data_IF_800296511333
#
_entry.id   IF_800296511333
#
_cell.length_a   1.000
_cell.length_b   1.000
_cell.length_c   1.000
_cell.angle_alpha   90.00
_cell.angle_beta   90.00
_cell.angle_gamma   90.00
#
_symmetry.space_group_name_H-M   'P 1'
#
loop_
_entity.id
_entity.type
_entity.pdbx_description
1 polymer ?
#
# COMPACT_ATOMS: atom_id res chain seq x y z
N UNK A 1 -6.09 -47.16 16.09
CA UNK A 1 -7.39 -46.37 16.65
C UNK A 1 -6.33 -45.62 17.19
N UNK A 2 -6.13 -44.67 17.02
CA UNK A 2 -4.84 -43.31 17.57
C UNK A 2 -5.98 -41.85 17.86
N UNK A 3 -6.36 -41.46 18.58
CA UNK A 3 -6.86 -41.05 19.44
C UNK A 3 -6.27 -39.47 19.29
N UNK A 4 -6.08 -38.39 18.23
CA UNK A 4 -5.16 -37.79 18.29
C UNK A 4 -6.20 -36.25 19.31
N UNK A 5 -5.22 -36.45 20.41
CA UNK A 5 -6.04 -35.44 21.47
C UNK A 5 -5.89 -33.74 20.56
N UNK A 6 -6.85 -33.16 20.40
CA UNK A 6 -6.38 -31.65 20.03
C UNK A 6 -6.33 -30.83 21.05
N UNK A 7 -5.07 -30.37 21.58
CA UNK A 7 -4.44 -29.73 22.59
C UNK A 7 -5.37 -28.05 22.42
N UNK A 8 -6.07 -27.53 22.98
CA UNK A 8 -6.58 -26.31 23.40
C UNK A 8 -5.69 -24.92 22.44
N UNK A 9 -6.23 -24.60 22.17
CA UNK A 9 -5.93 -22.68 21.74
C UNK A 9 -4.90 -22.28 22.66
N UNK A 10 -4.62 -22.39 23.47
CA UNK A 10 -3.91 -21.38 24.50
C UNK A 10 -2.41 -21.67 24.72
N UNK A 11 -1.87 -22.64 24.04
CA UNK A 11 -0.60 -23.03 24.19
C UNK A 11 0.29 -22.56 22.72
N UNK A 12 0.00 -21.87 21.88
CA UNK A 12 0.32 -21.47 20.61
C UNK A 12 0.86 -19.99 20.85
N UNK A 13 0.62 -19.35 21.53
CA UNK A 13 1.25 -17.85 22.27
C UNK A 13 1.77 -17.75 23.64
N UNK A 14 2.85 -18.30 23.26
CA UNK A 14 3.71 -17.53 24.41
C UNK A 14 4.35 -16.09 23.68
N UNK A 15 3.78 -14.84 24.42
CA UNK A 15 4.30 -14.16 23.98
C UNK A 15 5.15 -13.74 25.77
N UNK A 16 6.67 -13.80 25.37
CA UNK A 16 7.82 -13.51 26.23
C UNK A 16 7.35 -12.41 26.69
N UNK A 17 6.61 -11.99 27.93
CA UNK A 17 7.08 -10.53 28.39
C UNK A 17 7.66 -9.98 28.68
N UNK A 18 8.64 -9.74 27.64
CA UNK A 18 9.75 -8.85 27.46
C UNK A 18 9.42 -7.60 28.38
N UNK A 19 9.68 -6.98 30.33
CA UNK A 19 8.38 -6.26 30.52
C UNK A 19 8.58 -4.65 29.98
N UNK A 20 8.96 -4.62 28.64
CA UNK A 20 8.64 -3.09 28.19
C UNK A 20 7.61 -2.69 27.94
N UNK A 21 7.34 -1.58 28.30
CA UNK A 21 5.77 -1.24 28.49
C UNK A 21 5.35 -0.53 26.56
N UNK A 22 4.14 -0.97 26.41
CA UNK A 22 3.87 -0.73 25.17
C UNK A 22 2.99 0.29 24.67
N UNK A 23 3.94 1.17 23.83
CA UNK A 23 2.99 2.52 22.91
C UNK A 23 1.57 2.78 22.35
N UNK A 24 0.67 3.00 23.02
CA UNK A 24 -0.49 3.09 22.29
C UNK A 24 -0.80 4.41 21.32
N UNK A 25 -0.96 4.49 20.62
CA UNK A 25 -0.49 5.44 19.19
C UNK A 25 -2.04 5.84 18.92
N UNK A 26 -2.34 6.59 17.96
CA UNK A 26 -4.09 7.19 17.47
C UNK A 26 -3.73 6.19 15.87
N UNK A 27 -4.62 5.57 15.90
CA UNK A 27 -4.83 4.96 14.32
C UNK A 27 -5.37 5.85 13.64
N UNK A 28 -4.45 5.55 12.38
CA UNK A 28 -5.93 6.98 11.09
C UNK A 28 -6.82 6.03 10.47
N UNK A 29 -8.15 6.81 11.15
CA UNK A 29 -9.41 6.25 10.97
C UNK A 29 -9.97 6.33 9.66
N UNK A 30 -9.43 7.48 8.89
CA UNK A 30 -10.18 8.06 7.49
C UNK A 30 -8.91 8.60 6.74
N UNK A 31 -8.50 7.85 6.02
CA UNK A 31 -6.86 8.05 4.95
C UNK A 31 -7.50 9.63 4.37
N UNK A 32 -8.38 10.20 4.33
CA UNK A 32 -8.30 11.75 3.91
C UNK A 32 -8.91 12.67 5.07
N UNK A 33 -8.68 11.89 6.35
CA UNK A 33 -8.75 12.72 7.52
C UNK A 33 -7.51 12.33 8.55
N UNK A 34 -6.48 12.99 8.48
CA UNK A 34 -5.39 12.59 9.08
C UNK A 34 -5.56 12.74 10.79
N UNK A 35 -6.49 13.37 11.04
CA UNK A 35 -6.93 13.92 12.20
C UNK A 35 -8.06 13.91 12.63
N UNK A 36 -8.14 13.00 14.04
CA UNK A 36 -9.53 12.84 15.07
C UNK A 36 -9.71 13.75 15.65
N UNK A 37 -10.85 13.92 16.23
CA UNK A 37 -11.41 14.46 17.51
C UNK A 37 -11.45 13.33 18.45
N UNK A 38 -10.39 13.51 19.82
CA UNK A 38 -10.93 12.75 20.83
C UNK A 38 -12.08 13.14 21.98
N UNK A 39 -13.34 12.48 21.27
CA UNK A 39 -14.45 12.68 21.60
C UNK A 39 -14.58 12.43 23.37
N UNK A 40 -14.05 11.35 23.55
CA UNK A 40 -14.24 10.66 24.43
C UNK A 40 -12.76 10.18 25.33
N UNK A 41 -12.24 10.33 26.54
CA UNK A 41 -11.66 9.72 27.32
C UNK A 41 -11.55 8.59 28.31
N UNK A 42 -11.71 7.03 28.39
CA UNK A 42 -12.25 6.39 29.18
C UNK A 42 -11.41 5.74 30.06
N UNK A 43 -9.88 6.42 30.20
CA UNK A 43 -9.51 5.82 31.19
C UNK A 43 -8.64 7.22 31.58
N UNK A 44 -7.89 6.54 32.77
CA UNK A 44 -7.04 8.12 33.53
C UNK A 44 -5.53 7.08 33.74
N UNK A 45 -4.86 8.00 34.19
CA UNK A 45 -3.30 7.63 34.39
C UNK A 45 -3.23 7.07 35.48
N UNK A 46 -1.97 5.82 35.46
CA UNK A 46 -2.23 4.61 36.78
C UNK A 46 -3.42 3.79 36.92
N UNK A 47 -4.12 3.90 36.23
CA UNK A 47 -5.72 2.81 35.84
C UNK A 47 -4.75 1.21 35.69
N UNK A 48 -5.50 0.41 36.12
CA UNK A 48 -5.43 -1.00 35.79
C UNK A 48 -6.26 -1.56 34.91
N UNK A 49 -6.11 -1.76 33.61
CA UNK A 49 -7.48 -2.37 31.97
C UNK A 49 -6.94 -3.38 31.88
N UNK A 50 -7.74 -4.35 31.42
CA UNK A 50 -7.81 -5.20 30.93
C UNK A 50 -8.14 -5.21 29.32
N UNK A 51 -7.50 -6.33 28.41
CA UNK A 51 -7.63 -6.31 27.22
C UNK A 51 -9.35 -6.35 26.76
N UNK A 52 -9.34 -5.56 25.82
CA UNK A 52 -11.18 -5.38 25.19
C UNK A 52 -11.65 -3.92 26.29
N UNK A 53 -10.97 -3.55 27.07
CA UNK A 53 -11.33 -2.41 27.48
C UNK A 53 -11.11 -1.07 26.97
N UNK A 54 -12.41 0.12 26.27
CA UNK A 54 -11.72 1.38 25.93
C UNK A 54 -11.22 2.11 26.50
N UNK A 55 -10.41 2.25 25.87
CA UNK A 55 -9.26 3.27 26.07
C UNK A 55 -9.57 4.71 25.43
N UNK A 56 -10.63 5.02 24.34
CA UNK A 56 -11.05 6.38 24.07
C UNK A 56 -11.77 6.12 22.64
N UNK A 57 -12.68 6.91 22.37
CA UNK A 57 -13.67 7.49 21.49
C UNK A 57 -12.86 8.30 19.99
N UNK A 58 -12.41 8.13 18.92
CA UNK A 58 -12.12 9.15 17.90
C UNK A 58 -13.09 9.42 17.18
N UNK A 59 -13.51 10.61 16.83
CA UNK A 59 -14.26 11.38 15.74
C UNK A 59 -13.82 11.52 14.81
N UNK A 60 -14.13 11.24 13.39
CA UNK A 60 -13.89 12.35 11.95
C UNK A 60 -15.59 12.86 11.76
N UNK A 61 -15.37 13.69 10.46
CA UNK A 61 -16.70 13.85 9.83
C UNK A 61 -17.47 12.96 9.52
N UNK A 62 -16.78 11.67 9.59
CA UNK A 62 -17.52 10.87 8.94
C UNK A 62 -17.76 9.76 9.82
N UNK A 63 -16.96 8.76 10.75
CA UNK A 63 -16.80 8.35 11.25
C UNK A 63 -16.58 8.45 12.86
N UNK A 64 -17.22 7.60 13.86
CA UNK A 64 -16.98 7.20 15.26
C UNK A 64 -16.03 6.26 15.09
N UNK A 65 -15.03 5.88 15.90
CA UNK A 65 -14.42 4.44 16.45
C UNK A 65 -14.08 4.76 17.85
N UNK A 66 -14.60 3.58 18.36
CA UNK A 66 -13.82 2.93 19.79
C UNK A 66 -12.28 2.76 19.50
N UNK A 67 -11.12 3.29 20.83
CA UNK A 67 -9.87 2.88 20.51
C UNK A 67 -9.81 1.43 21.63
N UNK A 68 -9.90 0.43 21.62
CA UNK A 68 -9.86 -0.80 22.74
C UNK A 68 -8.26 -1.34 23.02
N UNK A 69 -7.99 -1.47 24.27
CA UNK A 69 -6.53 -2.32 24.60
C UNK A 69 -6.62 -3.61 23.91
N UNK A 70 -5.83 -4.04 23.37
CA UNK A 70 -5.09 -5.16 23.11
C UNK A 70 -4.63 -6.15 23.86
N UNK A 71 -3.87 -5.76 25.30
CA UNK A 71 -3.25 -6.32 26.48
C UNK A 71 -3.35 -6.01 27.40
N UNK A 72 -3.74 -6.89 28.56
CA UNK A 72 -4.06 -5.52 30.19
C UNK A 72 -2.93 -4.96 30.53
N UNK A 73 -2.82 -3.94 31.42
CA UNK A 73 -1.76 -3.37 31.62
C UNK A 73 -2.20 -1.88 32.41
N UNK A 74 -1.07 -1.09 32.93
CA UNK A 74 -0.85 0.34 33.56
C UNK A 74 -1.50 0.74 32.76
N UNK A 75 -1.89 2.37 32.62
CA UNK A 75 -2.23 3.21 32.13
C UNK A 75 -0.89 4.02 32.33
N UNK A 76 -0.02 4.61 31.35
CA UNK A 76 0.94 5.44 32.03
C UNK A 76 1.63 6.27 30.80
N UNK A 77 1.89 7.23 31.28
CA UNK A 77 2.38 8.43 30.31
C UNK A 77 1.23 8.99 29.62
N UNK A 78 -0.02 8.94 30.07
CA UNK A 78 -1.01 9.89 28.92
C UNK A 78 -0.95 11.45 29.10
N UNK A 79 -0.83 11.33 27.61
CA UNK A 79 -0.46 12.76 27.27
C UNK A 79 -1.43 13.72 26.43
N UNK A 80 -2.62 13.38 26.48
CA UNK A 80 -3.75 13.69 25.22
C UNK A 80 -4.98 14.03 26.49
N UNK A 81 -5.79 14.85 25.92
CA UNK A 81 -6.97 15.13 26.71
C UNK A 81 -8.24 14.91 25.75
N UNK A 82 -9.67 15.12 26.22
CA UNK A 82 -10.62 15.05 25.54
C UNK A 82 -11.16 16.46 25.18
N UNK A 83 -12.02 15.96 23.58
CA UNK A 83 -11.85 17.48 23.14
C UNK A 83 -11.14 17.94 22.17
N UNK A 84 -9.24 17.51 22.74
CA UNK A 84 -8.59 17.98 21.34
C UNK A 84 -8.51 17.29 19.67
N UNK A 85 -8.17 17.89 18.97
CA UNK A 85 -8.06 17.34 17.76
C UNK A 85 -6.65 16.74 17.63
N UNK A 86 -6.25 15.73 17.08
CA UNK A 86 -5.32 14.51 17.48
C UNK A 86 -4.90 13.98 15.64
N UNK A 87 -3.41 14.25 15.78
CA UNK A 87 -3.15 13.56 14.37
C UNK A 87 -3.20 11.84 14.36
N UNK A 88 -2.67 11.35 13.33
CA UNK A 88 -2.87 9.73 13.46
C UNK A 88 -1.10 9.85 13.52
N UNK A 89 -1.30 8.46 14.40
CA UNK A 89 0.23 8.24 14.74
C UNK A 89 0.70 8.80 16.32
N UNK A 90 -0.02 9.66 16.82
CA UNK A 90 0.35 10.42 18.08
C UNK A 90 0.35 9.48 19.00
N UNK A 91 1.09 9.58 20.31
CA UNK A 91 1.05 8.94 21.52
C UNK A 91 -0.14 8.91 22.45
N UNK A 92 -1.10 8.18 22.75
CA UNK A 92 -1.92 8.52 23.67
C UNK A 92 -1.54 7.74 25.07
N UNK A 93 -0.76 6.98 25.15
CA UNK A 93 -0.33 6.04 26.34
C UNK A 93 0.68 4.75 26.23
N UNK A 94 1.24 4.61 27.22
CA UNK A 94 1.80 3.32 27.26
C UNK A 94 0.84 2.34 28.12
N UNK A 95 0.94 1.23 27.68
CA UNK A 95 0.61 0.02 28.83
C UNK A 95 1.74 -0.50 29.18
N UNK A 96 1.80 -0.58 30.86
CA UNK A 96 3.00 -0.68 31.35
C UNK A 96 2.49 -2.11 32.42
N UNK A 97 3.25 -3.10 32.58
CA UNK A 97 3.04 -4.16 33.70
C UNK A 97 3.47 -3.54 35.33
N UNK A 98 3.62 -1.95 35.35
CA UNK A 98 3.49 -1.83 37.05
C UNK A 98 3.48 -0.13 36.32
N UNK A 99 2.47 0.20 37.63
CA UNK A 99 1.85 1.86 37.77
C UNK A 99 2.97 2.77 38.03
N UNK A 100 3.98 2.40 37.96
CA UNK A 100 5.08 3.30 38.75
C UNK A 100 6.42 3.13 37.24
N UNK A 101 6.16 2.70 36.37
CA UNK A 101 7.07 2.83 35.00
C UNK A 101 7.04 4.71 34.51
N UNK A 102 8.20 5.16 34.83
CA UNK A 102 8.57 6.31 34.34
C UNK A 102 8.74 6.10 32.91
N UNK A 103 7.76 6.95 31.92
CA UNK A 103 7.97 7.01 30.55
C UNK A 103 9.43 7.83 30.33
N UNK A 104 10.23 7.45 29.17
CA UNK A 104 11.22 8.19 29.01
C UNK A 104 10.98 9.43 28.53
N UNK A 105 11.77 10.85 29.07
CA UNK A 105 11.54 12.08 28.32
C UNK A 105 11.74 12.16 27.44
N UNK A 106 10.46 12.12 26.15
CA UNK A 106 10.75 12.31 25.52
C UNK A 106 11.07 14.12 24.84
N UNK A 107 12.15 13.89 24.06
CA UNK A 107 12.61 15.14 23.81
C UNK A 107 11.31 15.82 22.56
N UNK A 108 10.75 15.63 22.44
CA UNK A 108 9.55 16.17 21.47
C UNK A 108 8.19 16.50 21.61
N UNK A 109 8.00 17.68 22.61
CA UNK A 109 6.76 18.58 22.66
C UNK A 109 7.09 19.99 22.39
N UNK A 110 7.43 20.49 21.34
CA UNK A 110 7.53 21.69 20.73
C UNK A 110 6.17 22.48 20.89
N UNK A 111 5.67 22.56 22.06
CA UNK A 111 5.36 23.80 21.89
C UNK A 111 5.23 24.92 20.95
N UNK A 112 4.54 25.47 20.16
CA UNK A 112 4.85 26.64 19.82
C UNK A 112 4.71 27.73 20.76
N UNK A 113 5.67 28.20 21.30
CA UNK A 113 5.84 29.38 22.07
C UNK A 113 6.72 30.11 20.92
N UNK A 114 6.49 31.22 20.11
CA UNK A 114 6.72 32.41 19.91
C UNK A 114 8.13 32.80 20.07
N UNK A 115 9.64 32.45 20.48
CA UNK A 115 11.04 32.25 20.87
C UNK A 115 11.73 32.15 20.24
N UNK A 116 12.67 33.11 19.28
CA UNK A 116 13.80 33.15 18.22
C UNK A 116 14.69 32.30 18.85
N UNK A 117 14.96 31.32 18.38
CA UNK A 117 16.32 30.83 18.51
C UNK A 117 16.75 30.03 17.20
N UNK A 118 17.49 30.75 16.62
CA UNK A 118 18.96 29.96 15.72
C UNK A 118 18.17 29.45 14.57
N UNK A 119 18.12 29.73 13.15
CA UNK A 119 18.86 30.10 12.78
C UNK A 119 19.89 28.95 11.90
N UNK A 120 19.13 28.68 10.88
CA UNK A 120 19.72 27.99 9.65
C UNK A 120 18.79 28.76 8.81
N UNK A 121 19.58 29.94 8.22
CA UNK A 121 19.54 31.11 7.40
C UNK A 121 19.18 30.44 6.02
N UNK A 122 17.36 30.53 5.50
CA UNK A 122 17.34 29.93 4.26
C UNK A 122 18.12 31.11 3.56
N UNK A 123 18.85 30.32 2.04
CA UNK A 123 19.49 31.15 1.04
C UNK A 123 19.06 32.70 0.85
N UNK A 124 19.53 33.17 0.73
CA UNK A 124 18.57 34.82 0.21
C UNK A 124 17.91 34.55 -0.88
N UNK A 125 16.39 34.91 -1.26
CA UNK A 125 16.22 34.95 -1.95
C UNK A 125 15.47 33.45 -2.55
N UNK A 126 15.78 31.97 -1.51
CA UNK A 126 14.80 31.45 -1.94
C UNK A 126 13.88 30.95 -1.62
N UNK A 127 12.30 30.66 -2.38
CA UNK A 127 11.10 30.56 -2.23
C UNK A 127 10.39 29.00 -1.88
N UNK A 128 10.85 28.31 -0.65
CA UNK A 128 10.12 26.89 -0.93
C UNK A 128 9.22 26.86 0.07
N UNK A 129 8.44 25.98 -0.46
CA UNK A 129 7.01 25.36 0.43
C UNK A 129 7.57 24.87 1.77
N UNK A 130 6.93 24.62 2.78
CA UNK A 130 6.98 23.85 3.62
C UNK A 130 7.16 22.83 4.05
N UNK A 131 6.47 21.79 3.06
CA UNK A 131 6.86 20.40 2.94
C UNK A 131 7.69 20.25 1.90
N UNK A 132 8.50 21.18 0.64
CA UNK A 132 9.67 20.75 0.52
C UNK A 132 10.57 21.16 1.11
N UNK A 133 10.64 22.40 2.39
CA UNK A 133 12.08 22.27 3.03
C UNK A 133 12.46 21.23 4.06
N UNK A 134 10.86 20.63 4.63
CA UNK A 134 11.05 19.44 5.77
C UNK A 134 11.69 18.36 4.89
N UNK A 135 11.34 18.13 3.59
CA UNK A 135 11.67 17.14 2.67
C UNK A 135 13.13 17.56 2.24
N UNK A 136 13.83 18.46 2.08
CA UNK A 136 15.47 18.63 1.82
C UNK A 136 16.08 18.31 3.08
N UNK A 137 15.13 18.83 4.16
CA UNK A 137 16.20 18.70 5.58
C UNK A 137 15.90 17.32 5.65
N UNK A 138 15.24 16.15 5.52
CA UNK A 138 14.92 14.97 5.87
C UNK A 138 16.27 14.01 4.58
N UNK A 139 16.38 14.54 3.80
CA UNK A 139 16.98 14.06 2.79
C UNK A 139 18.71 15.03 3.09
N UNK A 140 19.16 15.77 3.72
CA UNK A 140 20.41 16.50 3.93
C UNK A 140 20.77 17.27 2.88
N UNK A 141 20.07 17.58 1.89
CA UNK A 141 19.94 18.19 0.75
C UNK A 141 20.67 19.77 0.85
N UNK A 142 21.71 20.25 0.29
CA UNK A 142 22.14 21.16 0.80
C UNK A 142 21.11 22.90 0.12
N UNK A 143 20.36 23.57 0.60
CA UNK A 143 19.45 24.48 0.23
C UNK A 143 19.92 25.29 -0.79
N UNK A 144 21.57 25.74 -0.49
CA UNK A 144 22.45 26.89 -1.62
C UNK A 144 22.63 26.12 -2.87
N UNK A 145 21.99 24.76 -3.24
CA UNK A 145 21.71 24.03 -4.43
C UNK A 145 20.77 24.20 -5.32
N UNK A 146 19.40 24.75 -4.42
CA UNK A 146 18.26 24.97 -5.16
C UNK A 146 18.33 25.63 -5.79
N UNK A 147 17.29 25.69 -6.44
CA UNK A 147 16.89 27.34 -7.37
C UNK A 147 16.20 28.30 -7.00
N UNK A 148 16.92 29.49 -6.85
CA UNK A 148 16.79 30.75 -6.20
C UNK A 148 15.60 31.45 -7.62
N UNK A 149 14.90 32.37 -7.07
CA UNK A 149 13.71 33.03 -7.48
C UNK A 149 12.24 31.90 -7.63
N UNK A 150 12.34 30.84 -8.57
CA UNK A 150 11.04 30.25 -8.74
C UNK A 150 11.07 29.75 -7.62
N UNK A 151 9.60 29.24 -7.02
CA UNK A 151 9.46 28.89 -6.27
C UNK A 151 9.28 27.02 -5.93
N UNK A 152 9.98 26.90 -4.85
CA UNK A 152 10.70 25.56 -4.53
C UNK A 152 9.64 24.51 -4.01
N UNK A 153 9.41 23.63 -4.61
CA UNK A 153 7.90 22.55 -4.51
C UNK A 153 8.74 21.33 -3.77
N UNK A 154 8.27 20.58 -3.38
CA UNK A 154 8.52 18.91 -3.47
C UNK A 154 9.22 18.74 -4.30
N UNK A 155 8.59 18.43 -5.83
CA UNK A 155 9.09 17.91 -7.02
C UNK A 155 10.08 18.40 -7.57
N UNK A 156 10.36 19.91 -7.24
CA UNK A 156 11.58 20.50 -7.62
C UNK A 156 12.97 19.92 -6.23
N UNK A 157 12.31 19.79 -5.43
CA UNK A 157 13.85 18.49 -4.39
C UNK A 157 13.95 17.49 -4.94
N UNK A 158 12.79 16.68 -5.36
CA UNK A 158 13.29 15.14 -5.71
C UNK A 158 13.95 15.43 -7.17
N UNK A 159 13.52 16.26 -8.06
CA UNK A 159 14.20 16.32 -8.95
C UNK A 159 16.27 16.68 -9.19
N UNK A 160 16.18 17.52 -8.02
CA UNK A 160 17.23 18.08 -7.35
C UNK A 160 18.49 17.06 -6.96
N UNK A 161 17.61 16.00 -6.22
CA UNK A 161 18.21 14.83 -5.41
C UNK A 161 18.32 14.01 -6.53
N UNK A 162 17.82 13.80 -7.90
CA UNK A 162 17.80 12.82 -9.13
C UNK A 162 19.37 13.06 -9.67
N UNK A 163 19.54 14.47 -9.41
CA UNK A 163 20.57 14.82 -10.55
C UNK A 163 22.11 14.71 -10.18
N UNK A 164 21.84 14.60 -8.74
CA UNK A 164 23.26 14.33 -7.58
C UNK A 164 23.80 12.71 -7.28
N UNK A 165 23.16 11.71 -7.25
CA UNK A 165 23.28 10.51 -7.05
C UNK A 165 24.05 9.65 -8.50
N UNK A 166 25.52 9.33 -7.80
CA UNK A 166 25.70 8.33 -8.87
C UNK A 166 25.30 7.36 -9.35
N UNK A 167 25.07 6.23 -10.68
CA UNK A 167 24.88 5.19 -10.84
C UNK A 167 25.66 3.73 -9.90
N UNK A 168 26.36 4.12 -9.15
CA UNK A 168 27.70 3.36 -8.64
C UNK A 168 27.23 2.37 -7.61
N UNK A 169 25.61 2.13 -7.28
CA UNK A 169 25.46 0.68 -6.38
C UNK A 169 24.11 -0.09 -7.55
N UNK A 170 23.89 0.23 -9.18
CA UNK A 170 23.18 0.01 -9.79
C UNK A 170 24.08 -1.49 -10.18
N UNK A 171 23.76 -2.51 -10.02
CA UNK A 171 23.65 -3.75 -10.24
C UNK A 171 23.41 -4.22 -12.09
N UNK A 172 24.12 -3.67 -13.25
CA UNK A 172 23.55 -3.54 -14.32
C UNK A 172 24.03 -4.95 -14.78
N UNK A 173 23.27 -5.25 -15.88
CA UNK A 173 23.09 -6.84 -16.51
C UNK A 173 24.36 -6.75 -16.97
N UNK A 174 24.92 -8.02 -16.72
CA UNK A 174 26.56 -8.05 -17.15
C UNK A 174 27.00 -8.62 -18.51
N UNK A 175 25.74 -8.40 -19.45
CA UNK A 175 25.31 -8.54 -20.98
C UNK A 175 24.72 -7.83 -21.23
N UNK A 176 24.53 -7.08 -22.51
CA UNK A 176 24.18 -6.11 -23.37
C UNK A 176 22.68 -6.56 -23.37
N UNK A 177 22.21 -7.97 -23.20
CA UNK A 177 20.49 -8.44 -23.10
C UNK A 177 20.97 -9.42 -21.83
N UNK A 178 20.01 -9.19 -20.52
CA UNK A 178 19.79 -10.39 -19.88
C UNK A 178 18.50 -10.47 -20.33
N UNK A 179 17.92 -11.48 -20.47
CA UNK A 179 16.12 -11.28 -20.99
C UNK A 179 15.73 -11.96 -19.10
N UNK A 180 16.59 -12.18 -18.17
CA UNK A 180 15.55 -12.23 -17.20
C UNK A 180 15.59 -11.28 -16.06
N UNK A 181 16.49 -10.20 -16.76
CA UNK A 181 16.38 -9.00 -15.98
C UNK A 181 14.80 -8.02 -15.75
N UNK A 182 14.28 -7.70 -14.65
CA UNK A 182 12.98 -6.90 -14.49
C UNK A 182 13.14 -6.01 -13.52
N UNK A 183 12.31 -4.92 -13.63
CA UNK A 183 11.68 -3.98 -12.84
C UNK A 183 10.66 -4.09 -12.28
N UNK A 184 10.55 -3.26 -11.42
CA UNK A 184 8.99 -2.73 -10.36
C UNK A 184 8.85 -1.57 -10.94
N UNK A 185 8.01 -1.25 -11.35
CA UNK A 185 7.21 0.12 -11.46
C UNK A 185 6.05 0.57 -10.03
N UNK A 186 6.79 1.48 -9.21
CA UNK A 186 5.70 1.25 -8.38
C UNK A 186 6.08 0.51 -6.94
N UNK A 187 6.73 1.37 -6.02
CA UNK A 187 6.73 1.04 -4.56
C UNK A 187 6.09 0.66 -3.29
N UNK A 188 4.77 1.07 -3.62
CA UNK A 188 3.89 1.17 -2.57
C UNK A 188 3.51 -0.08 -2.19
N UNK A 189 2.52 -0.53 -1.58
CA UNK A 189 1.87 -2.25 -0.67
C UNK A 189 1.80 -2.91 -1.82
N UNK A 190 1.14 -2.79 -2.72
CA UNK A 190 0.83 -4.10 -4.01
C UNK A 190 2.61 -4.09 -5.13
N UNK A 191 3.58 -2.89 -4.67
CA UNK A 191 4.40 -3.16 -5.60
C UNK A 191 5.76 -4.06 -4.31
N UNK A 192 5.42 -3.79 -3.13
CA UNK A 192 6.22 -4.90 -1.88
C UNK A 192 5.50 -6.31 -2.21
N UNK A 193 4.11 -6.66 -2.44
CA UNK A 193 3.42 -7.66 -2.69
C UNK A 193 4.10 -8.52 -3.97
N UNK A 194 4.43 -7.40 -4.88
CA UNK A 194 5.06 -8.30 -5.97
C UNK A 194 6.38 -7.72 -6.36
N UNK A 195 7.54 -7.12 -5.66
CA UNK A 195 9.06 -7.97 -4.81
C UNK A 195 9.07 -9.24 -4.45
N UNK A 196 7.98 -9.82 -3.10
CA UNK A 196 7.90 -10.93 -2.64
C UNK A 196 7.30 -11.94 -3.77
N UNK A 197 6.51 -11.47 -4.67
CA UNK A 197 6.40 -12.81 -5.80
C UNK A 197 6.97 -12.99 -6.11
N UNK A 198 7.90 -11.92 -7.23
CA UNK A 198 8.67 -12.08 -8.31
C UNK A 198 10.37 -12.89 -7.32
N UNK A 199 10.20 -12.57 -6.12
CA UNK A 199 11.52 -13.48 -5.87
C UNK A 199 11.33 -15.13 -5.40
N UNK A 200 10.17 -15.16 -5.19
CA UNK A 200 9.15 -16.49 -4.86
C UNK A 200 9.43 -16.93 -6.24
N UNK A 201 9.53 -16.44 -7.39
CA UNK A 201 9.21 -17.00 -8.65
C UNK A 201 10.97 -17.60 -9.03
N UNK A 202 11.30 -16.93 -8.50
CA UNK A 202 13.18 -17.05 -9.01
C UNK A 202 13.29 -17.17 -9.90
N UNK A 203 12.61 -17.09 -11.29
CA UNK A 203 12.79 -16.75 -12.69
C UNK A 203 13.88 -15.62 -12.78
N UNK A 204 13.07 -14.87 -12.58
CA UNK A 204 13.62 -13.14 -12.17
C UNK A 204 14.71 -12.55 -11.79
N UNK A 205 15.41 -11.77 -12.40
CA UNK A 205 16.68 -11.27 -11.90
C UNK A 205 16.26 -9.75 -11.17
N UNK A 206 15.53 -9.24 -10.20
CA UNK A 206 14.84 -8.05 -9.89
C UNK A 206 16.07 -7.07 -9.87
N UNK A 207 16.38 -5.74 -10.56
CA UNK A 207 17.42 -5.22 -10.60
C UNK A 207 16.84 -3.80 -9.21
N UNK A 208 15.42 -3.66 -9.29
CA UNK A 208 15.34 -2.42 -8.32
C UNK A 208 14.10 -1.91 -8.94
N UNK A 209 13.33 -0.80 -7.92
CA UNK A 209 12.58 -0.28 -8.34
C UNK A 209 12.09 1.19 -8.67
N UNK A 210 11.77 1.65 -9.84
CA UNK A 210 11.31 2.53 -10.02
C UNK A 210 9.68 3.65 -9.73
N UNK A 211 9.88 4.50 -9.03
CA UNK A 211 8.89 4.85 -8.18
C UNK A 211 8.67 6.70 -8.58
N UNK A 212 7.63 7.17 -8.93
CA UNK A 212 7.84 8.74 -9.49
C UNK A 212 7.73 9.51 -7.97
N UNK A 213 7.30 8.92 -6.71
CA UNK A 213 7.18 9.14 -5.16
C UNK A 213 8.42 8.85 -4.58
N UNK A 214 9.45 8.22 -4.59
CA UNK A 214 10.51 7.49 -4.31
C UNK A 214 11.74 8.41 -4.44
N UNK A 215 12.92 8.72 -3.61
CA UNK A 215 13.60 9.10 -4.04
C UNK A 215 14.76 7.87 -4.70
N UNK A 216 15.69 8.33 -5.36
CA UNK A 216 17.03 7.53 -6.17
C UNK A 216 18.25 6.78 -5.16
N UNK A 217 18.25 6.17 -5.25
CA UNK A 217 19.24 5.39 -3.77
C UNK A 217 18.33 4.75 -2.55
N UNK A 218 17.27 5.07 -2.59
CA UNK A 218 15.90 4.71 -0.92
C UNK A 218 16.29 3.43 -1.55
N UNK A 219 16.04 2.45 -0.52
CA UNK A 219 15.69 0.91 -0.60
C UNK A 219 14.13 0.65 -0.40
N UNK A 220 13.40 -0.33 -1.10
CA UNK A 220 12.26 -1.15 -0.82
C UNK A 220 12.44 -2.14 -0.70
N UNK A 221 12.29 -2.93 0.71
CA UNK A 221 12.48 -4.47 0.22
C UNK A 221 13.64 -4.81 0.24
N UNK A 222 15.10 -4.44 0.65
CA UNK A 222 16.36 -4.04 0.25
C UNK A 222 17.07 -4.01 -1.41
N UNK A 223 15.67 -3.36 -1.96
CA UNK A 223 15.92 -3.04 -3.75
C UNK A 223 16.08 -1.76 -3.66
N UNK A 224 17.11 -1.33 -4.48
CA UNK A 224 17.49 0.55 -5.20
C UNK A 224 16.03 0.70 -5.45
N UNK A 225 16.06 2.24 -5.32
CA UNK A 225 15.03 3.07 -6.33
C UNK A 225 15.95 3.48 -7.06
N UNK A 226 15.72 3.10 -8.49
CA UNK A 226 16.26 3.52 -9.48
C UNK A 226 16.25 4.79 -10.02
N UNK A 227 15.03 5.60 -9.52
CA UNK A 227 14.81 6.86 -10.11
C UNK A 227 12.92 6.53 -10.30
N UNK A 228 12.52 7.74 -11.07
CA UNK A 228 11.23 8.02 -11.44
C UNK A 228 10.69 6.84 -13.08
N UNK A 229 10.12 7.59 -13.93
CA UNK A 229 9.11 7.10 -14.84
C UNK A 229 10.90 8.14 -16.23
N UNK A 230 11.43 8.95 -15.95
CA UNK A 230 12.42 9.35 -16.87
C UNK A 230 13.37 8.70 -16.69
N UNK A 231 13.79 7.32 -15.54
CA UNK A 231 14.67 7.13 -15.85
C UNK A 231 14.88 5.52 -16.85
N UNK A 232 13.68 5.55 -17.17
CA UNK A 232 13.34 4.12 -18.23
C UNK A 232 14.03 4.18 -19.36
N UNK A 233 14.25 5.56 -19.69
CA UNK A 233 15.04 5.45 -20.99
C UNK A 233 16.35 4.85 -20.98
N UNK A 234 17.39 5.19 -19.87
CA UNK A 234 18.43 5.04 -19.44
C UNK A 234 18.77 3.65 -19.45
N UNK A 235 17.44 2.74 -17.97
CA UNK A 235 17.24 1.70 -17.77
C UNK A 235 17.58 0.71 -19.32
N UNK A 236 16.34 1.03 -20.25
CA UNK A 236 16.33 0.35 -21.19
C UNK A 236 17.46 0.09 -21.76
N UNK A 237 18.46 0.92 -22.19
CA UNK A 237 19.69 1.49 -22.80
C UNK A 237 20.94 0.18 -22.23
N UNK A 238 20.92 0.29 -20.84
CA UNK A 238 21.69 -0.66 -20.00
C UNK A 238 21.16 -2.64 -20.64
N UNK A 239 20.39 -2.65 -21.01
CA UNK A 239 19.82 -3.68 -22.09
C UNK A 239 18.77 -4.61 -20.71
N UNK A 240 18.19 -4.13 -20.05
CA UNK A 240 16.38 -4.60 -19.00
C UNK A 240 15.23 -3.85 -20.34
N UNK A 241 14.42 -5.13 -20.24
CA UNK A 241 13.22 -4.97 -21.37
C UNK A 241 11.99 -5.31 -20.45
N UNK A 242 12.35 -5.90 -19.27
CA UNK A 242 11.22 -6.47 -18.43
C UNK A 242 11.02 -5.74 -17.89
N UNK A 243 9.71 -5.13 -17.50
CA UNK A 243 9.20 -4.50 -16.21
C UNK A 243 7.91 -5.04 -15.90
N UNK A 244 7.54 -4.80 -14.49
CA UNK A 244 5.72 -5.03 -13.83
C UNK A 244 5.80 -4.12 -13.17
N UNK A 245 4.23 -3.61 -14.05
CA UNK A 245 3.59 -1.99 -13.37
C UNK A 245 3.10 -2.64 -11.91
N UNK A 246 3.38 -2.31 -10.78
CA UNK A 246 2.88 -2.64 -9.17
C UNK A 246 2.04 -1.47 -8.94
N UNK A 247 1.70 -0.39 -9.76
CA UNK A 247 0.60 0.55 -9.63
C UNK A 247 -1.04 -0.24 -9.15
N UNK A 248 -1.68 -0.14 -7.95
CA UNK A 248 -2.46 -1.26 -7.05
C UNK A 248 -3.90 -0.72 -8.10
N UNK A 249 -4.67 -1.74 -8.11
CA UNK A 249 -6.05 -1.75 -9.07
C UNK A 249 -7.19 -0.70 -7.78
N UNK A 250 -6.66 -0.26 -6.56
CA UNK A 250 -7.68 0.59 -6.40
C UNK A 250 -7.61 1.94 -6.38
N UNK A 251 -8.82 2.55 -6.89
CA UNK A 251 -8.37 3.71 -6.94
C UNK A 251 -8.66 4.39 -8.44
N UNK A 252 -7.83 4.95 -8.61
CA UNK A 252 -7.69 5.70 -10.20
C UNK A 252 -7.21 4.81 -11.36
N UNK A 253 -7.91 4.11 -11.87
CA UNK A 253 -7.49 3.07 -12.94
C UNK A 253 -6.28 3.58 -13.83
N UNK A 254 -6.57 5.15 -14.42
CA UNK A 254 -5.75 5.43 -15.37
C UNK A 254 -4.71 6.19 -15.05
N UNK A 255 -4.30 5.84 -13.54
CA UNK A 255 -2.53 5.89 -13.11
C UNK A 255 -1.85 4.71 -13.56
N UNK A 256 -2.81 3.61 -13.44
CA UNK A 256 -2.01 2.17 -13.52
C UNK A 256 -1.96 2.39 -15.35
N UNK A 257 -2.90 2.60 -15.95
CA UNK A 257 -2.75 2.53 -17.35
C UNK A 257 -1.54 3.32 -18.34
N UNK A 258 -1.68 4.37 -17.32
CA UNK A 258 -0.60 5.52 -17.72
C UNK A 258 0.87 4.92 -17.63
N UNK A 259 0.98 4.17 -16.34
CA UNK A 259 2.53 3.79 -15.82
C UNK A 259 2.58 2.32 -17.45
N UNK A 260 1.66 1.64 -17.58
CA UNK A 260 1.73 0.97 -18.52
C UNK A 260 2.12 1.21 -20.05
N UNK A 261 1.30 2.83 -20.36
CA UNK A 261 1.59 3.28 -21.41
C UNK A 261 3.14 3.86 -21.52
N UNK A 262 3.62 4.26 -20.47
CA UNK A 262 4.85 4.36 -20.28
C UNK A 262 6.40 3.83 -20.78
N UNK A 263 5.65 2.33 -19.50
CA UNK A 263 6.60 1.44 -20.27
C UNK A 263 6.38 1.14 -21.54
N UNK A 264 5.35 0.99 -22.14
CA UNK A 264 5.18 0.66 -23.27
C UNK A 264 6.05 1.46 -24.71
N UNK A 265 5.98 2.63 -24.10
CA UNK A 265 6.99 3.68 -25.02
C UNK A 265 8.00 3.82 -24.85
N UNK A 266 8.31 3.36 -23.39
CA UNK A 266 10.09 3.21 -23.73
C UNK A 266 10.93 1.62 -23.74
N UNK A 267 9.58 1.04 -24.35
CA UNK A 267 9.89 -0.34 -24.78
C UNK A 267 9.97 -1.27 -23.94
N UNK A 268 9.34 -1.31 -22.20
CA UNK A 268 9.44 -2.50 -22.07
C UNK A 268 8.00 -3.85 -22.33
N UNK A 269 8.48 -4.88 -22.20
CA UNK A 269 7.75 -5.46 -22.01
C UNK A 269 7.19 -5.93 -20.34
N UNK A 270 6.09 -6.07 -20.23
CA UNK A 270 5.29 -6.35 -19.16
C UNK A 270 4.85 -7.84 -18.90
N UNK A 271 5.78 -8.98 -18.09
CA UNK A 271 5.24 -10.51 -18.30
C UNK A 271 4.18 -10.64 -17.45
N UNK A 272 3.20 -11.56 -17.76
CA UNK A 272 2.08 -12.19 -16.81
C UNK A 272 2.64 -12.88 -15.45
N UNK A 273 2.75 -12.34 -14.46
CA UNK A 273 3.18 -13.13 -13.29
C UNK A 273 2.34 -13.98 -12.29
N UNK A 274 2.22 -15.16 -11.89
CA UNK A 274 1.60 -15.87 -11.79
C UNK A 274 2.21 -17.31 -10.17
N UNK A 275 1.47 -16.47 -8.86
CA UNK A 275 1.85 -16.69 -7.55
C UNK A 275 2.02 -18.51 -7.87
N UNK A 276 3.17 -19.32 -7.48
CA UNK A 276 3.33 -21.04 -7.54
C UNK A 276 1.93 -21.62 -6.91
N UNK A 277 1.42 -20.67 -6.12
CA UNK A 277 0.36 -21.63 -5.05
C UNK A 277 -1.33 -20.75 -5.46
N UNK A 278 -0.97 -20.49 -7.07
CA UNK A 278 -1.85 -19.83 -7.16
C UNK A 278 -2.57 -21.33 -8.37
N UNK A 279 -3.86 -21.47 -8.85
CA UNK A 279 -3.92 -22.55 -9.76
C UNK A 279 -5.02 -22.04 -10.54
N UNK A 280 -3.95 -22.77 -11.59
CA UNK A 280 -4.86 -22.33 -13.37
C UNK A 280 -5.01 -23.51 -14.20
N UNK A 281 -6.58 -23.44 -14.50
CA UNK A 281 -6.46 -24.77 -15.67
C UNK A 281 -5.91 -24.12 -16.64
N UNK A 282 -5.76 -25.45 -17.06
CA UNK A 282 -4.72 -25.83 -18.28
C UNK A 282 -5.18 -24.89 -19.47
N UNK A 283 -6.32 -24.55 -19.94
CA UNK A 283 -7.45 -24.20 -20.95
C UNK A 283 -7.07 -22.69 -20.80
N UNK A 284 -6.88 -22.03 -19.00
CA UNK A 284 -6.67 -20.88 -19.35
C UNK A 284 -6.08 -19.79 -19.73
N UNK A 285 -6.28 -18.71 -20.13
CA UNK A 285 -5.12 -17.59 -21.13
C UNK A 285 -5.05 -16.28 -20.39
N UNK A 286 -3.76 -16.33 -20.19
CA UNK A 286 -3.66 -14.44 -19.99
C UNK A 286 -2.49 -14.19 -20.72
N UNK A 287 -3.08 -12.69 -21.15
CA UNK A 287 -2.79 -11.69 -21.49
C UNK A 287 -1.26 -11.16 -21.19
N UNK A 288 -0.40 -10.16 -21.63
CA UNK A 288 1.14 -9.95 -20.56
C UNK A 288 0.15 -9.05 -19.97
N UNK A 289 1.12 -8.79 -18.55
CA UNK A 289 1.12 -7.67 -17.80
C UNK A 289 0.22 -8.35 -16.73
N UNK A 290 -0.81 -9.54 -16.84
CA UNK A 290 -1.68 -10.02 -16.06
C UNK A 290 -0.72 -10.69 -14.27
N UNK A 291 -1.74 -10.13 -13.17
CA UNK A 291 -0.96 -10.47 -11.82
C UNK A 291 -1.84 -11.73 -11.38
N UNK A 292 -1.66 -12.54 -10.99
CA UNK A 292 -2.46 -13.88 -10.28
C UNK A 292 -1.86 -13.79 -8.69
N UNK A 293 -2.12 -13.37 -7.86
CA UNK A 293 -1.61 -13.83 -6.45
C UNK A 293 -1.89 -15.18 -5.79
N UNK A 294 -1.64 -15.45 -4.71
CA UNK A 294 -1.51 -16.48 -3.91
C UNK A 294 -3.07 -17.30 -3.77
N UNK A 295 -3.08 -18.41 -4.16
CA UNK A 295 -4.27 -19.09 -3.57
C UNK A 295 -5.78 -18.15 -4.64
N UNK A 296 -5.34 -17.93 -5.07
CA UNK A 296 -6.56 -17.41 -6.73
C UNK A 296 -6.77 -18.73 -7.33
N UNK A 297 -7.93 -18.91 -8.06
CA UNK A 297 -8.35 -20.05 -8.97
C UNK A 297 -8.74 -19.36 -9.88
N UNK A 298 -7.85 -19.99 -11.29
CA UNK A 298 -8.91 -19.46 -12.98
C UNK A 298 -9.24 -20.67 -13.55
N UNK A 299 -10.22 -20.78 -13.90
CA UNK A 299 -11.16 -21.66 -14.07
C UNK A 299 -10.78 -22.22 -15.88
N UNK A 300 -11.61 -23.14 -16.02
CA UNK A 300 -11.33 -23.68 -17.35
C UNK A 300 -11.93 -22.83 -18.56
N UNK A 301 -11.00 -22.24 -19.74
CA UNK A 301 -11.55 -21.45 -20.82
C UNK A 301 -11.86 -20.07 -19.79
N UNK A 302 -11.18 -19.55 -19.19
CA UNK A 302 -11.22 -18.13 -18.83
C UNK A 302 -10.10 -17.68 -19.32
N UNK A 303 -10.48 -15.97 -19.20
CA UNK A 303 -9.55 -15.34 -20.39
C UNK A 303 -9.37 -14.01 -19.89
N UNK A 304 -8.14 -13.78 -19.26
CA UNK A 304 -7.67 -12.91 -18.57
C UNK A 304 -7.11 -11.80 -19.60
N UNK A 305 -7.82 -10.56 -19.61
CA UNK A 305 -7.37 -9.19 -20.42
C UNK A 305 -5.71 -8.54 -19.98
N UNK A 306 -5.36 -7.67 -20.86
CA UNK A 306 -4.15 -6.85 -20.65
C UNK A 306 -3.81 -6.18 -19.06
N UNK A 307 -3.11 -6.82 -18.55
CA UNK A 307 -2.86 -5.90 -17.11
C UNK A 307 -3.56 -6.02 -15.73
N UNK A 308 -4.48 -7.32 -16.27
CA UNK A 308 -5.57 -7.61 -15.31
C UNK A 308 -5.16 -8.26 -13.95
N UNK A 309 -5.27 -8.13 -12.77
CA UNK A 309 -4.68 -8.36 -11.45
C UNK A 309 -6.21 -9.35 -10.93
N UNK A 310 -5.52 -10.71 -10.86
CA UNK A 310 -6.54 -11.80 -10.00
C UNK A 310 -5.53 -11.28 -8.23
N UNK A 311 -6.69 -10.97 -7.43
CA UNK A 311 -6.20 -10.69 -5.91
C UNK A 311 -5.89 -12.17 -5.18
N UNK A 312 -5.70 -12.30 -3.99
CA UNK A 312 -5.52 -13.49 -3.03
C UNK A 312 -6.83 -13.70 -2.82
N UNK A 313 -6.77 -15.48 -3.44
CA UNK A 313 -8.10 -16.30 -2.59
C UNK A 313 -9.28 -15.96 -3.60
N UNK A 314 -9.09 -15.18 -4.90
CA UNK A 314 -9.80 -14.55 -6.02
C UNK A 314 -10.11 -16.20 -6.68
N UNK A 315 -11.84 -16.02 -6.98
CA UNK A 315 -11.96 -17.05 -8.02
C UNK A 315 -12.69 -17.10 -9.03
N UNK A 316 -12.27 -17.16 -10.03
CA UNK A 316 -12.94 -16.94 -11.64
C UNK A 316 -12.66 -18.17 -12.16
N UNK A 317 -14.96 -18.34 -12.45
CA UNK A 317 -15.01 -19.46 -12.54
C UNK A 317 -14.93 -19.94 -14.36
N UNK A 318 -15.02 -21.79 -14.74
CA UNK A 318 -14.91 -21.78 -15.93
C UNK A 318 -15.78 -20.46 -17.04
N UNK A 319 -15.05 -19.98 -18.35
CA UNK A 319 -16.06 -19.65 -19.23
C UNK A 319 -15.90 -18.24 -19.29
N UNK A 320 -15.52 -17.65 -17.71
CA UNK A 320 -15.34 -15.97 -17.50
C UNK A 320 -14.22 -15.22 -18.81
N UNK A 321 -14.81 -14.01 -18.95
CA UNK A 321 -14.15 -12.98 -19.93
C UNK A 321 -13.98 -11.44 -19.29
N UNK A 322 -12.70 -11.96 -18.80
CA UNK A 322 -12.06 -10.30 -18.66
C UNK A 322 -11.56 -9.39 -19.17
N UNK A 323 -11.75 -8.66 -19.18
CA UNK A 323 -11.13 -7.61 -20.16
C UNK A 323 -9.93 -6.63 -19.69
N UNK A 324 -9.60 -6.02 -20.29
CA UNK A 324 -8.29 -5.41 -20.00
C UNK A 324 -8.14 -4.62 -18.52
N UNK A 325 -7.17 -4.50 -17.74
CA UNK A 325 -7.28 -3.31 -17.14
C UNK A 325 -7.94 -3.97 -15.76
N UNK A 326 -8.34 -5.09 -15.84
CA UNK A 326 -9.64 -5.15 -14.72
C UNK A 326 -8.96 -5.52 -13.38
N UNK A 327 -9.79 -5.33 -11.89
CA UNK A 327 -8.99 -5.73 -11.03
C UNK A 327 -10.11 -6.53 -9.97
N UNK A 328 -9.65 -7.93 -9.93
CA UNK A 328 -10.36 -8.85 -8.88
C UNK A 328 -9.79 -8.58 -7.40
N UNK A 329 -10.70 -7.69 -6.51
CA UNK A 329 -10.00 -7.61 -5.15
C UNK A 329 -9.73 -9.10 -4.35
N UNK A 330 -9.10 -9.17 -3.24
CA UNK A 330 -9.15 -10.28 -2.88
C UNK A 330 -10.36 -11.47 -2.55
N UNK A 331 -10.46 -12.56 -2.19
CA UNK A 331 -11.40 -13.64 -2.14
C UNK A 331 -13.16 -13.16 -2.68
N UNK A 332 -12.40 -12.55 -4.22
CA UNK A 332 -14.06 -11.85 -4.70
C UNK A 332 -14.60 -13.40 -5.62
N UNK A 333 -15.55 -14.06 -5.79
CA UNK A 333 -16.21 -14.93 -6.77
C UNK A 333 -16.84 -14.33 -7.66
N UNK A 334 -16.38 -15.13 -8.55
CA UNK A 334 -17.16 -14.86 -10.09
C UNK A 334 -17.46 -16.22 -10.13
N UNK A 335 -19.05 -16.57 -10.25
CA UNK A 335 -19.69 -17.79 -10.82
C UNK A 335 -18.99 -18.07 -12.50
N UNK A 336 -19.26 -19.18 -13.32
CA UNK A 336 -19.18 -19.30 -14.58
C UNK A 336 -19.97 -18.74 -15.59
N UNK A 337 -19.04 -18.29 -16.37
CA UNK A 337 -19.61 -17.41 -17.92
C UNK A 337 -19.75 -15.55 -17.52
N UNK A 338 -19.17 -15.44 -16.39
CA UNK A 338 -19.27 -13.78 -15.78
C UNK A 338 -18.58 -13.37 -17.19
N UNK A 339 -18.69 -12.08 -17.63
CA UNK A 339 -18.39 -11.09 -17.78
C UNK A 339 -17.52 -9.67 -17.71
N UNK A 340 -16.61 -9.20 -17.43
CA UNK A 340 -16.34 -8.14 -16.48
C UNK A 340 -15.61 -7.35 -17.60
N UNK A 341 -16.23 -6.43 -18.06
CA UNK A 341 -15.42 -5.42 -19.11
C UNK A 341 -14.31 -4.34 -18.82
N UNK A 342 -13.43 -3.65 -19.54
CA UNK A 342 -12.53 -3.22 -19.40
C UNK A 342 -12.26 -1.79 -17.97
N UNK A 343 -11.20 -2.50 -17.23
CA UNK A 343 -10.86 -1.38 -15.57
C UNK A 343 -11.98 -1.57 -15.15
N UNK A 344 -12.86 -1.92 -14.47
CA UNK A 344 -13.78 -2.91 -13.88
C UNK A 344 -13.01 -3.02 -12.50
N UNK A 345 -13.67 -2.59 -11.36
CA UNK A 345 -13.23 -3.15 -10.47
C UNK A 345 -13.89 -3.96 -9.34
N UNK A 346 -14.04 -4.96 -9.05
CA UNK A 346 -14.88 -6.12 -8.18
C UNK A 346 -14.04 -6.04 -6.92
N UNK A 347 -15.08 -5.48 -6.10
CA UNK A 347 -14.09 -5.10 -4.67
C UNK A 347 -14.01 -6.23 -3.65
N UNK A 348 -13.70 -6.63 -2.48
CA UNK A 348 -13.13 -7.61 -1.76
C UNK A 348 -14.24 -8.39 -1.50
N UNK A 349 -14.33 -10.04 -1.44
CA UNK A 349 -15.50 -10.81 -0.69
C UNK A 349 -16.85 -10.80 -1.52
N UNK A 350 -16.58 -9.79 -2.97
CA UNK A 350 -17.88 -10.18 -3.73
C UNK A 350 -18.08 -11.46 -4.30
N UNK A 351 -19.33 -11.44 -4.70
CA UNK A 351 -19.84 -12.33 -5.40
C UNK A 351 -20.82 -12.05 -6.57
N UNK A 352 -20.21 -12.61 -7.53
CA UNK A 352 -20.81 -12.46 -9.17
C UNK A 352 -21.44 -13.52 -9.51
N UNK A 353 -22.64 -13.69 -9.93
CA UNK A 353 -23.88 -14.75 -9.97
C UNK A 353 -23.49 -15.06 -11.91
N UNK A 354 -23.87 -16.40 -12.31
CA UNK A 354 -23.44 -16.95 -13.61
C UNK A 354 -24.18 -16.06 -14.48
N UNK A 355 -23.32 -15.79 -15.40
CA UNK A 355 -23.59 -14.97 -16.77
C UNK A 355 -23.60 -13.32 -16.45
N UNK A 356 -23.34 -12.89 -15.25
CA UNK A 356 -23.51 -11.61 -15.41
C UNK A 356 -22.90 -11.11 -16.10
N UNK A 357 -22.86 -9.47 -16.68
CA UNK A 357 -21.88 -8.98 -16.84
C UNK A 357 -21.92 -7.40 -16.63
N UNK A 358 -20.74 -7.53 -15.98
CA UNK A 358 -20.41 -6.19 -15.52
C UNK A 358 -19.51 -4.90 -16.47
N UNK A 359 -20.07 -4.05 -16.76
CA UNK A 359 -19.77 -2.68 -17.73
C UNK A 359 -18.09 -1.97 -17.42
N UNK A 360 -17.74 -1.31 -18.14
CA UNK A 360 -16.32 -1.14 -18.09
C UNK A 360 -16.37 0.31 -16.95
N UNK A 361 -15.30 -0.16 -16.48
CA UNK A 361 -14.87 1.29 -15.73
C UNK A 361 -15.89 0.93 -14.23
N UNK A 362 -16.92 0.02 -14.57
CA UNK A 362 -18.04 -0.44 -13.24
C UNK A 362 -17.18 -0.59 -11.96
N UNK A 363 -17.62 -0.30 -10.86
CA UNK A 363 -17.20 -0.18 -9.30
C UNK A 363 -17.83 -1.26 -8.36
N UNK A 364 -17.42 -2.34 -7.75
CA UNK A 364 -18.23 -3.31 -7.10
C UNK A 364 -17.71 -3.05 -5.77
N UNK A 365 -18.92 -2.59 -4.98
CA UNK A 365 -17.88 -2.03 -3.35
C UNK A 365 -17.80 -3.96 -2.81
N UNK A 366 -17.49 -3.55 -1.83
CA UNK A 366 -16.58 -4.99 -0.99
C UNK A 366 -18.15 -5.82 -0.47
N UNK A 367 -17.57 -6.76 -0.61
CA UNK A 367 -18.95 -7.65 -0.10
C UNK A 367 -20.56 -7.81 -1.13
N UNK A 368 -20.36 -7.32 -1.54
CA UNK A 368 -21.63 -6.89 -2.57
C UNK A 368 -21.99 -8.13 -3.22
N UNK A 369 -23.38 -8.53 -3.58
CA UNK A 369 -23.98 -9.65 -4.44
C UNK A 369 -24.54 -9.25 -5.61
N UNK A 370 -24.00 -9.48 -6.69
CA UNK A 370 -24.15 -9.31 -7.92
C UNK A 370 -24.96 -9.93 -8.57
N UNK A 371 -26.55 -9.66 -8.93
CA UNK A 371 -27.39 -10.82 -9.42
C UNK A 371 -27.80 -10.93 -10.74
N UNK A 372 -27.29 -9.60 -11.12
CA UNK A 372 -27.55 -9.17 -12.94
C UNK A 372 -26.68 -8.26 -13.15
N UNK A 373 -26.71 -7.96 -15.08
CA UNK A 373 -26.05 -7.08 -15.29
C UNK A 373 -25.66 -5.46 -14.46
N UNK A 374 -24.41 -5.21 -14.87
CA UNK A 374 -24.11 -3.70 -14.11
C UNK A 374 -23.82 -3.12 -15.27
N UNK A 375 -24.16 -1.74 -15.49
CA UNK A 375 -23.96 -0.79 -16.50
C UNK A 375 -22.25 -0.16 -16.37
N UNK A 376 -22.12 0.31 -17.51
CA UNK A 376 -20.95 0.82 -18.19
C UNK A 376 -20.89 2.15 -16.47
N UNK A 377 -19.48 2.42 -16.34
CA UNK A 377 -19.21 2.87 -15.10
C UNK A 377 -20.03 2.86 -13.44
N UNK A 378 -20.95 1.82 -13.83
CA UNK A 378 -22.34 1.52 -12.35
C UNK A 378 -21.81 1.43 -10.99
N UNK A 379 -22.08 1.78 -10.05
CA UNK A 379 -21.42 1.47 -8.89
C UNK A 379 -22.54 0.71 -8.24
N UNK A 380 -22.00 -0.10 -7.93
CA UNK A 380 -23.00 -1.31 -6.28
C UNK A 380 -22.64 -1.31 -5.44
N UNK A 381 -22.80 -0.48 -4.50
CA UNK A 381 -22.74 0.06 -2.77
C UNK A 381 -22.37 -1.21 -2.17
N UNK A 382 -21.26 -1.19 -1.06
CA UNK A 382 -20.52 -2.24 -0.72
C UNK A 382 -21.46 -2.92 0.48
N UNK A 383 -21.63 -4.07 0.33
CA UNK A 383 -22.69 -5.13 1.33
C UNK A 383 -23.71 -4.80 0.84
N UNK A 384 -24.32 -4.20 -0.09
CA UNK A 384 -25.21 -4.60 -1.23
C UNK A 384 -25.94 -5.72 -2.25
N UNK A 385 -26.90 -6.07 -2.55
CA UNK A 385 -27.58 -6.91 -3.12
C UNK A 385 -28.13 -6.04 -4.50
N UNK A 386 -27.13 -6.53 -5.56
CA UNK A 386 -27.52 -5.64 -6.97
C UNK A 386 -28.61 -6.64 -7.77
N UNK A 387 -29.80 -5.93 -8.54
CA UNK A 387 -30.34 -4.95 -8.53
C UNK A 387 -30.78 -5.27 -7.08
N UNK A 388 -30.85 -4.08 -6.53
CA UNK A 388 -31.83 -3.63 -5.22
C UNK A 388 -32.77 -3.81 -4.75
#
# INVERSE_FOLDING_TARGET
>A
MSTILCKPLKEWYNWDVSGEPIPILIPLININEPEALLADLAVQEGQLITAGDVLCTLETTKSTQELVAETSGYIVGLRLSQGTSVPAGELLCYLSATSDWIPPKSTASATIESGSQADSTLPEGLRITQPALALARQHSINLDQLPIGPLVTESTVRAHTQATSSWTDFNAPQSAFDPSAILIYGGGGHGKSLIDLVRLLGSYHLLGVVDDGHFKGETILGLPVLGGGEALADLYATGVRLAINAVGGIGDVGVRIKVFQRLAQAGFVCPAVVHPKAHLEASASLRPGVQVFAHAYVGSDARLGYGTIVNTGAIISHDCQLGDYVNIAPGAILAGEVNIEAGALVGMGVTVNLRVKVGAGARIGNGATVKSDVPEKGIVRAGTIWPA
#
